data_IF_400169528019
#
_entry.id   IF_400169528019
#
_cell.length_a   1.000
_cell.length_b   1.000
_cell.length_c   1.000
_cell.angle_alpha   90.00
_cell.angle_beta   90.00
_cell.angle_gamma   90.00
#
_symmetry.space_group_name_H-M   'P 1'
#
loop_
_entity.id
_entity.type
_entity.pdbx_description
1 polymer ?
#
# COMPACT_ATOMS: atom_id res chain seq x y z
N UNK A 1 0.23 -23.06 5.04
CA UNK A 1 0.61 -23.70 3.82
C UNK A 1 1.77 -23.35 3.51
N UNK A 2 2.37 -21.89 3.33
CA UNK A 2 4.05 -21.65 3.02
C UNK A 2 4.93 -22.61 3.20
N UNK A 3 5.00 -22.60 4.74
CA UNK A 3 5.84 -23.27 5.42
C UNK A 3 6.33 -24.57 5.55
N UNK A 4 4.83 -25.49 5.04
CA UNK A 4 4.92 -26.99 4.75
C UNK A 4 5.89 -26.97 3.48
N UNK A 5 5.28 -26.20 2.51
CA UNK A 5 6.21 -25.80 1.14
C UNK A 5 7.56 -25.54 1.12
N UNK A 6 7.90 -24.58 1.49
CA UNK A 6 9.06 -24.31 2.16
C UNK A 6 10.07 -25.19 2.52
N UNK A 7 9.32 -26.09 3.31
CA UNK A 7 10.42 -27.59 4.39
C UNK A 7 10.41 -28.24 3.02
N UNK A 8 8.72 -28.79 2.44
CA UNK A 8 9.36 -30.01 1.42
C UNK A 8 10.23 -29.81 0.23
N UNK A 9 10.19 -28.12 -0.25
CA UNK A 9 11.46 -27.87 -1.16
C UNK A 9 12.31 -28.34 -0.96
N UNK A 10 13.08 -27.54 0.15
CA UNK A 10 14.30 -28.07 0.61
C UNK A 10 14.69 -29.11 1.11
N UNK A 11 13.78 -30.35 1.52
CA UNK A 11 14.19 -31.52 0.86
C UNK A 11 14.36 -31.96 -0.21
N UNK A 12 14.04 -30.97 -1.59
CA UNK A 12 14.41 -31.35 -3.00
C UNK A 12 12.81 -32.52 -3.54
N UNK A 13 11.79 -31.76 -2.50
CA UNK A 13 10.65 -32.10 -3.82
C UNK A 13 10.31 -31.04 -4.50
N UNK A 14 9.68 -31.08 -6.19
CA UNK A 14 9.32 -30.44 -6.72
C UNK A 14 7.84 -30.50 -6.70
N UNK A 15 7.66 -28.99 -7.10
CA UNK A 15 5.78 -28.80 -7.07
C UNK A 15 5.79 -28.32 -8.66
N UNK A 16 4.26 -28.63 -8.68
CA UNK A 16 4.10 -28.04 -10.84
C UNK A 16 2.57 -27.61 -10.70
N UNK A 17 2.55 -26.36 -11.14
CA UNK A 17 1.60 -25.64 -11.38
C UNK A 17 0.90 -25.87 -12.73
N UNK A 18 -0.45 -26.10 -12.46
CA UNK A 18 -1.06 -26.79 -13.39
C UNK A 18 -2.64 -25.85 -13.83
N UNK A 19 -2.36 -24.76 -14.93
CA UNK A 19 -3.29 -23.80 -15.23
C UNK A 19 -4.39 -24.34 -16.45
N UNK A 20 -5.15 -25.59 -16.54
CA UNK A 20 -5.83 -25.42 -17.70
C UNK A 20 -6.91 -24.76 -18.08
N UNK A 21 -7.48 -24.84 -19.45
CA UNK A 21 -8.21 -23.26 -19.74
C UNK A 21 -9.88 -23.27 -18.81
N UNK A 22 -10.13 -24.48 -18.49
CA UNK A 22 -11.34 -24.90 -17.40
C UNK A 22 -11.18 -24.58 -16.17
N UNK A 23 -11.59 -23.84 -14.90
CA UNK A 23 -10.97 -24.00 -13.46
C UNK A 23 -11.52 -25.02 -13.50
N UNK A 24 -10.91 -25.87 -12.13
CA UNK A 24 -10.96 -27.05 -11.72
C UNK A 24 -11.71 -27.05 -9.72
N UNK A 25 -11.34 -25.56 -9.37
CA UNK A 25 -11.49 -24.99 -8.05
C UNK A 25 -11.74 -23.85 -8.02
N UNK A 26 -13.32 -23.87 -7.71
CA UNK A 26 -14.10 -22.69 -7.73
C UNK A 26 -14.15 -22.25 -6.37
N UNK A 27 -13.94 -20.64 -5.72
CA UNK A 27 -14.27 -20.33 -4.48
C UNK A 27 -14.67 -19.15 -4.27
N UNK A 28 -15.15 -18.56 -2.95
CA UNK A 28 -15.71 -17.26 -2.88
C UNK A 28 -14.87 -16.73 -2.41
N UNK A 29 -14.58 -15.45 -3.25
CA UNK A 29 -13.65 -14.43 -3.03
C UNK A 29 -14.66 -13.33 -1.85
N UNK A 30 -13.66 -12.46 -0.94
CA UNK A 30 -14.37 -11.26 -0.23
C UNK A 30 -14.85 -10.18 -1.02
N UNK A 31 -15.94 -9.69 -0.94
CA UNK A 31 -16.31 -8.46 -1.79
C UNK A 31 -16.24 -7.25 -1.09
N UNK A 32 -15.84 -7.34 0.11
CA UNK A 32 -15.98 -5.80 0.47
C UNK A 32 -14.36 -5.48 1.52
N UNK A 33 -13.97 -4.47 1.61
CA UNK A 33 -12.32 -4.17 1.97
C UNK A 33 -12.31 -4.33 3.17
N UNK A 34 -13.50 -4.29 4.48
CA UNK A 34 -13.16 -5.12 5.75
C UNK A 34 -12.65 -6.32 5.96
N UNK A 35 -13.33 -7.58 5.11
CA UNK A 35 -12.74 -8.57 5.05
C UNK A 35 -11.51 -9.20 4.07
N UNK A 36 -11.09 -8.20 3.20
CA UNK A 36 -10.24 -8.42 2.27
C UNK A 36 -8.76 -7.55 3.40
N UNK A 37 -9.07 -6.49 4.15
CA UNK A 37 -7.99 -6.21 5.16
C UNK A 37 -7.72 -7.00 5.91
N UNK A 38 -8.62 -7.78 7.09
CA UNK A 38 -8.66 -9.13 7.53
C UNK A 38 -7.53 -9.91 7.34
N UNK A 39 -8.27 -10.57 6.01
CA UNK A 39 -7.71 -11.63 5.14
C UNK A 39 -5.96 -11.24 4.91
N UNK A 40 -5.82 -10.39 4.54
CA UNK A 40 -4.11 -9.53 4.43
C UNK A 40 -3.46 -9.54 5.59
N UNK A 41 -4.27 -8.99 6.50
CA UNK A 41 -2.98 -8.70 7.70
C UNK A 41 -3.05 -10.11 8.45
N UNK A 42 -3.70 -11.02 8.51
CA UNK A 42 -3.39 -12.34 8.68
C UNK A 42 -2.75 -13.30 7.64
N UNK A 43 -2.07 -12.93 6.36
CA UNK A 43 -1.06 -13.10 5.47
C UNK A 43 0.41 -12.65 5.71
N UNK A 44 -0.25 -11.48 6.25
CA UNK A 44 1.10 -10.53 6.24
C UNK A 44 1.56 -11.22 7.70
N UNK A 45 0.97 -11.33 8.44
CA UNK A 45 1.36 -12.26 10.04
C UNK A 45 2.21 -13.16 9.69
N UNK A 46 1.12 -14.24 8.89
CA UNK A 46 2.10 -15.45 8.63
C UNK A 46 3.58 -14.92 7.94
N UNK A 47 3.91 -14.61 6.53
CA UNK A 47 4.73 -14.16 6.15
C UNK A 47 6.10 -13.49 6.94
N UNK A 48 5.43 -12.46 7.82
CA UNK A 48 6.31 -11.82 8.76
C UNK A 48 6.75 -12.67 10.01
N UNK A 49 5.46 -13.53 10.39
CA UNK A 49 6.37 -14.42 11.77
C UNK A 49 7.74 -15.31 10.97
N UNK A 50 7.41 -15.85 9.75
CA UNK A 50 8.44 -16.77 9.39
C UNK A 50 9.82 -16.11 8.65
N UNK A 51 9.45 -14.94 8.09
CA UNK A 51 10.93 -13.85 8.07
C UNK A 51 11.86 -13.72 9.24
N UNK A 52 10.41 -13.44 10.75
CA UNK A 52 11.35 -12.95 11.63
C UNK A 52 12.20 -14.57 12.59
N UNK A 53 11.56 -15.46 12.17
CA UNK A 53 11.46 -16.84 12.95
C UNK A 53 13.27 -17.11 12.62
N UNK A 54 13.67 -18.28 13.39
CA UNK A 54 15.06 -19.07 13.31
C UNK A 54 14.78 -19.69 11.23
N UNK A 55 13.79 -19.78 11.20
CA UNK A 55 13.49 -20.36 9.83
C UNK A 55 13.26 -19.16 8.71
N UNK A 56 13.81 -18.64 8.76
CA UNK A 56 14.04 -17.05 7.65
C UNK A 56 14.68 -17.75 7.03
N UNK A 57 13.83 -17.66 5.59
CA UNK A 57 14.28 -18.04 4.26
C UNK A 57 15.89 -17.85 4.09
N UNK A 58 15.97 -16.60 4.27
CA UNK A 58 17.89 -15.53 4.31
C UNK A 58 18.94 -17.02 5.16
N UNK A 59 18.27 -17.24 5.95
CA UNK A 59 19.14 -17.96 7.43
C UNK A 59 18.85 -19.39 6.41
N UNK A 60 17.23 -20.46 6.22
CA UNK A 60 17.27 -21.41 6.15
C UNK A 60 17.11 -21.90 5.17
N UNK A 61 17.38 -21.13 3.84
CA UNK A 61 16.43 -21.34 2.37
C UNK A 61 18.18 -21.34 1.81
N UNK A 62 19.55 -21.16 1.85
CA UNK A 62 20.45 -21.24 0.73
C UNK A 62 20.80 -22.79 0.67
N UNK A 63 21.78 -23.19 -0.26
CA UNK A 63 22.19 -24.29 -0.97
C UNK A 63 21.28 -25.50 -0.52
N UNK A 64 19.71 -25.26 -0.12
CA UNK A 64 18.89 -26.19 -0.77
C UNK A 64 17.97 -26.42 -1.45
N UNK A 65 18.15 -25.59 -2.26
CA UNK A 65 16.96 -25.18 -3.47
C UNK A 65 17.80 -24.35 -4.44
N UNK A 66 16.96 -23.90 -5.57
CA UNK A 66 17.78 -23.53 -6.54
C UNK A 66 17.77 -21.73 -6.16
N UNK A 67 18.57 -20.93 -6.69
CA UNK A 67 18.59 -19.45 -5.87
C UNK A 67 17.18 -18.30 -7.20
N UNK A 68 16.60 -18.75 -8.06
CA UNK A 68 15.54 -18.48 -8.27
C UNK A 68 14.51 -18.84 -7.05
N UNK A 69 14.33 -20.11 -6.71
CA UNK A 69 13.36 -20.39 -5.37
C UNK A 69 13.40 -19.97 -4.34
N UNK A 70 14.86 -19.56 -3.86
CA UNK A 70 15.24 -19.28 -3.17
C UNK A 70 14.92 -17.71 -2.87
N UNK A 71 15.13 -16.90 -4.03
CA UNK A 71 14.78 -15.17 -3.86
C UNK A 71 12.81 -15.59 -3.95
N UNK A 72 11.75 -16.67 -4.52
CA UNK A 72 10.64 -16.29 -4.22
C UNK A 72 10.25 -17.16 -3.06
N UNK A 73 11.25 -17.25 -2.28
CA UNK A 73 10.42 -17.71 -0.60
C UNK A 73 10.93 -16.71 -0.24
N UNK A 74 11.92 -15.64 -0.09
CA UNK A 74 12.02 -14.77 0.76
C UNK A 74 11.71 -13.43 0.27
N UNK A 75 11.60 -12.87 -1.60
CA UNK A 75 10.36 -12.38 -1.52
C UNK A 75 8.81 -12.47 -0.73
N UNK A 76 8.44 -13.42 -0.67
CA UNK A 76 6.86 -13.52 -0.01
C UNK A 76 7.25 -13.27 1.47
N UNK A 77 7.92 -13.94 2.02
CA UNK A 77 7.95 -13.70 3.93
C UNK A 77 8.77 -12.16 4.08
N UNK A 78 9.63 -11.45 3.07
CA UNK A 78 10.03 -10.27 3.19
C UNK A 78 8.92 -9.32 3.03
N UNK A 79 8.11 -9.65 2.21
CA UNK A 79 7.10 -8.53 1.46
C UNK A 79 6.25 -7.62 2.41
N UNK A 80 5.77 -8.30 3.52
CA UNK A 80 4.68 -7.15 3.96
C UNK A 80 5.76 -6.28 4.71
N UNK A 81 6.64 -6.97 5.26
CA UNK A 81 7.61 -5.79 6.14
C UNK A 81 8.31 -4.68 5.32
N UNK A 82 8.66 -4.94 4.10
CA UNK A 82 9.77 -4.28 3.29
C UNK A 82 8.17 -2.88 2.40
N UNK A 83 7.46 -3.49 2.48
CA UNK A 83 6.33 -2.60 1.59
C UNK A 83 5.55 -1.75 2.64
N UNK A 84 5.74 -2.64 3.52
CA UNK A 84 4.75 -1.37 4.55
C UNK A 84 6.16 -0.18 5.01
N UNK A 85 6.83 -0.92 5.50
CA UNK A 85 8.33 0.42 5.73
C UNK A 85 8.28 1.83 4.68
N UNK A 86 8.75 0.39 3.50
CA UNK A 86 8.74 1.52 2.36
C UNK A 86 7.68 2.87 2.16
N UNK A 87 6.22 2.10 1.97
CA UNK A 87 5.11 3.06 1.72
C UNK A 87 5.01 3.98 2.64
N UNK A 88 5.06 3.52 3.97
CA UNK A 88 5.06 4.61 5.17
C UNK A 88 6.24 5.99 4.86
N UNK A 89 7.03 5.65 4.42
CA UNK A 89 8.07 6.25 4.15
C UNK A 89 7.57 7.57 3.02
N UNK A 90 7.13 6.41 1.67
CA UNK A 90 6.63 7.77 0.79
C UNK A 90 5.27 8.24 1.11
N UNK A 91 4.93 7.87 1.54
CA UNK A 91 3.29 8.39 2.11
C UNK A 91 3.80 9.60 3.04
N UNK A 92 4.69 9.86 3.78
CA UNK A 92 5.17 10.71 4.63
C UNK A 92 6.53 11.85 4.26
N UNK A 93 7.44 11.25 4.29
CA UNK A 93 8.38 12.19 3.89
C UNK A 93 8.23 13.20 2.51
N UNK A 94 8.04 12.72 0.95
CA UNK A 94 7.77 13.28 0.21
C UNK A 94 6.72 14.56 0.46
N UNK A 95 5.78 14.11 1.28
CA UNK A 95 4.61 15.54 1.20
C UNK A 95 4.81 16.14 2.70
N UNK A 96 5.96 15.65 3.44
CA UNK A 96 6.29 16.84 4.50
C UNK A 96 7.31 17.75 3.78
N UNK A 97 8.36 17.20 3.17
CA UNK A 97 9.26 18.24 2.66
C UNK A 97 8.24 19.06 1.25
N UNK A 98 7.68 18.24 0.58
CA UNK A 98 6.67 19.38 0.20
C UNK A 98 5.63 20.70 0.77
N UNK A 99 5.37 20.03 1.93
CA UNK A 99 4.25 20.98 2.88
C UNK A 99 5.58 21.61 3.45
N UNK A 100 6.82 21.69 3.46
CA UNK A 100 8.22 22.64 3.86
C UNK A 100 8.84 23.53 3.08
N UNK A 101 8.34 23.15 1.83
CA UNK A 101 9.22 24.04 0.30
C UNK A 101 10.73 22.88 0.49
N UNK A 102 10.88 22.08 1.16
CA UNK A 102 12.35 21.27 0.58
C UNK A 102 12.03 20.58 -0.25
N UNK A 103 12.69 20.84 -1.23
CA UNK A 103 13.25 20.20 -2.67
C UNK A 103 13.74 18.64 -2.42
N UNK A 104 12.97 17.30 -2.95
CA UNK A 104 13.72 16.16 -2.29
C UNK A 104 13.99 15.60 -4.00
N UNK A 105 13.95 15.94 -5.37
CA UNK A 105 14.09 15.79 -6.22
C UNK A 105 14.64 16.85 -7.41
N UNK A 106 16.35 16.59 -7.96
CA UNK A 106 16.52 17.78 -9.01
C UNK A 106 15.67 18.59 -10.01
N UNK A 107 15.65 19.72 -9.62
CA UNK A 107 15.03 20.81 -10.61
C UNK A 107 14.67 20.04 -11.99
N UNK A 108 13.78 20.34 -12.41
CA UNK A 108 13.15 20.07 -13.95
C UNK A 108 14.52 20.16 -14.92
N UNK A 109 14.77 21.87 -15.11
CA UNK A 109 15.66 21.98 -15.75
C UNK A 109 16.90 21.31 -15.50
N UNK A 110 17.44 20.32 -14.41
CA UNK A 110 18.64 19.81 -14.34
C UNK A 110 18.61 18.21 -15.01
N UNK A 111 19.46 17.70 -16.13
CA UNK A 111 19.88 16.48 -16.88
C UNK A 111 19.61 15.47 -15.56
N UNK A 112 19.83 15.26 -14.40
CA UNK A 112 19.75 14.55 -13.22
C UNK A 112 17.85 13.99 -13.30
N UNK A 113 17.35 15.40 -13.76
CA UNK A 113 15.61 14.66 -13.43
C UNK A 113 15.22 13.82 -13.98
N UNK A 114 15.63 13.79 -15.70
CA UNK A 114 15.47 12.76 -16.68
C UNK A 114 15.86 11.46 -15.88
N UNK A 115 16.66 10.99 -14.97
CA UNK A 115 16.93 9.75 -14.40
C UNK A 115 15.61 9.42 -13.97
N UNK A 116 15.30 10.57 -12.70
CA UNK A 116 14.11 9.63 -12.02
C UNK A 116 12.42 9.66 -13.02
N UNK A 117 12.48 10.08 -14.13
CA UNK A 117 11.65 10.39 -14.75
C UNK A 117 11.42 9.00 -15.49
N UNK A 118 12.58 8.49 -15.91
CA UNK A 118 12.76 6.69 -16.60
C UNK A 118 12.39 5.82 -15.71
N UNK A 119 13.11 6.51 -14.14
CA UNK A 119 12.92 5.23 -13.36
C UNK A 119 11.31 4.60 -12.85
N UNK A 120 10.56 6.04 -12.60
CA UNK A 120 9.29 5.85 -12.36
C UNK A 120 8.13 6.06 -13.55
N UNK A 121 8.57 5.85 -15.03
CA UNK A 121 7.52 5.37 -16.03
C UNK A 121 7.75 4.19 -16.47
N UNK A 122 9.72 3.76 -16.34
CA UNK A 122 9.51 2.18 -16.00
C UNK A 122 8.97 1.33 -15.48
N UNK A 123 9.20 1.48 -14.14
CA UNK A 123 7.84 1.15 -12.99
C UNK A 123 6.43 1.02 -13.35
N UNK A 124 5.94 2.32 -13.78
CA UNK A 124 4.12 2.28 -14.42
C UNK A 124 3.93 1.35 -15.63
N UNK A 125 4.73 1.49 -16.22
CA UNK A 125 5.08 0.86 -17.64
C UNK A 125 5.11 -0.78 -17.71
N UNK A 126 6.28 -1.09 -16.61
CA UNK A 126 6.17 -2.70 -16.11
C UNK A 126 5.57 -3.16 -15.34
N UNK A 127 4.11 -2.37 -14.85
CA UNK A 127 3.37 -3.03 -13.84
C UNK A 127 2.35 -3.20 -14.72
N UNK A 128 1.93 -1.99 -15.64
CA UNK A 128 1.05 -2.22 -16.40
C UNK A 128 0.75 -3.35 -17.87
N UNK A 129 2.26 -3.24 -18.31
CA UNK A 129 2.63 -4.57 -19.40
C UNK A 129 2.43 -5.83 -18.78
N UNK A 130 2.81 -5.81 -17.39
CA UNK A 130 2.37 -7.92 -16.38
C UNK A 130 0.99 -8.11 -16.36
N UNK A 131 0.08 -7.00 -16.23
CA UNK A 131 -1.26 -7.00 -16.10
C UNK A 131 -1.97 -7.59 -17.38
N UNK A 132 -1.71 -6.56 -18.52
CA UNK A 132 -2.42 -5.93 -20.15
C UNK A 132 -1.88 -8.16 -20.24
N UNK A 133 -0.63 -8.21 -20.62
CA UNK A 133 0.02 -9.59 -21.05
C UNK A 133 -0.52 -10.72 -20.37
N UNK A 134 -0.83 -10.64 -18.91
CA UNK A 134 -1.87 -11.72 -18.38
C UNK A 134 -3.59 -11.51 -18.90
N UNK A 135 -3.96 -10.95 -19.73
CA UNK A 135 -5.27 -10.55 -19.85
C UNK A 135 -6.15 -9.79 -19.02
N UNK A 136 -5.25 -9.25 -18.13
CA UNK A 136 -6.16 -8.10 -17.70
C UNK A 136 -6.45 -6.70 -18.50
N UNK A 137 -7.33 -5.76 -17.68
CA UNK A 137 -7.26 -4.62 -18.23
C UNK A 137 -6.73 -3.87 -17.20
N UNK A 138 -6.49 -2.13 -18.55
CA UNK A 138 -6.38 -1.01 -17.24
C UNK A 138 -7.36 -0.32 -16.39
N UNK A 139 -7.91 -1.00 -15.97
CA UNK A 139 -8.78 -1.05 -14.73
C UNK A 139 -8.11 -2.13 -13.73
N UNK A 140 -8.30 -3.30 -14.38
CA UNK A 140 -7.60 -4.18 -13.08
C UNK A 140 -5.87 -3.45 -12.44
N UNK A 141 -4.88 -3.38 -13.90
CA UNK A 141 -4.34 -2.48 -13.00
C UNK A 141 -4.17 -1.47 -12.36
N UNK A 142 -5.07 -0.39 -12.52
CA UNK A 142 -5.15 0.74 -11.58
C UNK A 142 -5.95 0.39 -10.30
N UNK A 143 -6.77 -0.68 -10.04
CA UNK A 143 -7.26 -1.37 -9.06
C UNK A 143 -6.37 -2.29 -7.88
N UNK A 144 -5.28 -2.75 -8.76
CA UNK A 144 -4.36 -3.33 -8.24
C UNK A 144 -3.06 -2.90 -7.42
N UNK A 145 -3.05 -1.40 -8.78
CA UNK A 145 -2.01 -0.26 -8.20
C UNK A 145 -2.54 0.10 -6.65
N UNK A 146 -3.91 0.00 -6.20
CA UNK A 146 -4.18 1.08 -5.09
C UNK A 146 -4.60 -0.03 -4.20
N UNK A 147 -4.98 -1.08 -4.27
CA UNK A 147 -5.12 -2.10 -3.09
C UNK A 147 -3.50 -2.25 -2.85
N UNK A 148 -2.67 -2.36 -3.44
CA UNK A 148 -1.13 -2.63 -3.23
C UNK A 148 -0.70 -1.39 -2.07
N UNK A 149 -1.10 0.30 -2.55
CA UNK A 149 -0.81 0.74 -1.74
C UNK A 149 -1.49 1.03 -0.01
N UNK A 150 -3.05 0.68 -0.37
CA UNK A 150 -3.80 0.77 0.67
C UNK A 150 -3.27 -0.59 1.76
N UNK A 151 -3.08 -1.95 1.23
CA UNK A 151 -2.48 -2.89 2.09
C UNK A 151 -1.29 -2.50 2.41
N UNK A 152 -0.65 -2.41 1.83
CA UNK A 152 0.84 -1.69 2.47
C UNK A 152 0.77 -0.51 3.61
N UNK A 153 -0.19 0.69 4.20
CA UNK A 153 -0.34 1.39 4.96
C UNK A 153 -1.20 0.78 5.84
N UNK A 154 -2.46 -0.55 5.41
CA UNK A 154 -3.13 -1.17 6.79
C UNK A 154 -2.58 -2.60 7.12
N UNK A 155 -3.24 -3.37 5.68
CA UNK A 155 -2.61 -4.66 6.52
C UNK A 155 -1.53 -5.27 6.75
N UNK A 156 -0.30 -4.73 5.68
CA UNK A 156 0.82 -5.09 5.74
C UNK A 156 1.13 -4.66 7.41
N UNK A 157 1.33 -3.45 7.50
CA UNK A 157 1.75 -2.58 8.97
C UNK A 157 1.27 -3.26 10.57
N UNK A 158 -0.08 -3.44 9.84
CA UNK A 158 -1.00 -3.99 11.10
C UNK A 158 -0.41 -5.60 11.46
N UNK A 159 -0.07 -6.49 10.39
CA UNK A 159 -0.08 -7.65 10.37
C UNK A 159 1.64 -7.58 10.89
N UNK A 160 2.65 -7.11 9.92
CA UNK A 160 3.92 -6.87 10.53
C UNK A 160 4.49 -6.24 12.06
N UNK A 161 3.10 -5.34 12.60
CA UNK A 161 3.72 -4.88 13.92
C UNK A 161 2.89 -6.02 15.25
N UNK A 162 1.84 -6.71 14.71
CA UNK A 162 1.22 -7.68 15.43
C UNK A 162 2.43 -8.65 15.73
N UNK A 163 2.99 -9.26 14.90
CA UNK A 163 4.25 -9.93 15.48
C UNK A 163 5.06 -9.51 15.78
N UNK A 164 6.04 -8.60 15.46
CA UNK A 164 7.37 -7.58 15.88
C UNK A 164 6.63 -7.53 17.63
N UNK A 165 5.53 -6.76 18.05
CA UNK A 165 4.45 -6.92 19.57
C UNK A 165 4.77 -8.17 20.03
N UNK A 166 4.42 -9.43 19.29
CA UNK A 166 4.09 -10.65 19.86
C UNK A 166 5.47 -11.37 20.08
N UNK A 167 6.69 -10.82 19.63
CA UNK A 167 8.18 -11.42 19.98
C UNK A 167 8.44 -10.58 20.93
N UNK A 168 8.13 -9.12 21.20
CA UNK A 168 8.80 -8.58 22.26
C UNK A 168 8.17 -8.57 23.51
N UNK A 169 6.63 -9.50 23.16
CA UNK A 169 6.25 -10.07 24.89
C UNK A 169 4.91 -9.06 25.19
N UNK A 170 5.14 -7.92 23.93
CA UNK A 170 3.90 -6.88 24.41
C UNK A 170 2.84 -7.34 24.38
N UNK A 171 2.28 -8.36 22.82
CA UNK A 171 0.40 -8.69 23.03
C UNK A 171 0.21 -10.27 22.89
N UNK A 172 0.00 -10.93 22.70
CA UNK A 172 -0.79 -12.27 22.36
C UNK A 172 -1.07 -12.64 20.93
N UNK A 173 -1.05 -13.02 19.99
CA UNK A 173 -0.82 -13.76 19.04
C UNK A 173 -2.61 -13.91 19.10
N UNK A 174 -3.11 -12.68 18.01
CA UNK A 174 -4.63 -12.86 17.96
C UNK A 174 -5.04 -13.74 16.44
N UNK A 175 -5.72 -14.56 16.23
CA UNK A 175 -6.27 -14.79 15.15
C UNK A 175 -7.83 -14.13 15.20
N UNK A 176 -8.51 -13.04 13.86
CA UNK A 176 -9.32 -13.12 13.74
C UNK A 176 -9.71 -13.15 12.12
N UNK A 177 -10.96 -14.79 12.54
CA UNK A 177 -11.31 -15.32 11.10
C UNK A 177 -12.71 -14.12 10.61
N UNK A 178 -11.86 -14.32 8.84
CA UNK A 178 -13.21 -13.71 7.64
C UNK A 178 -14.46 -13.93 8.26
N UNK A 179 -15.45 -12.97 8.43
CA UNK A 179 -16.56 -13.32 8.08
C UNK A 179 -16.91 -14.06 6.17
N UNK A 180 -18.00 -14.81 5.65
CA UNK A 180 -17.91 -15.09 4.43
C UNK A 180 -19.17 -14.95 4.48
N UNK A 181 -20.53 -14.45 5.55
CA UNK A 181 -21.69 -14.06 5.00
C UNK A 181 -21.80 -13.46 4.01
N UNK A 182 -22.74 -13.66 3.25
CA UNK A 182 -22.78 -12.94 1.94
C UNK A 182 -24.23 -11.88 2.21
N UNK A 183 -23.92 -10.53 2.16
CA UNK A 183 -24.91 -9.55 1.76
C UNK A 183 -25.02 -8.97 0.56
N UNK A 184 -26.12 -8.92 0.27
CA UNK A 184 -26.63 -8.80 -1.62
C UNK A 184 -26.04 -7.11 -1.57
N UNK A 185 -26.23 -6.43 -0.82
CA UNK A 185 -25.48 -5.13 -0.71
C UNK A 185 -24.29 -4.91 -1.08
N UNK A 186 -24.06 -5.72 -0.02
CA UNK A 186 -22.13 -5.68 -0.61
C UNK A 186 -21.91 -6.05 -2.33
N UNK A 187 -22.47 -7.28 -2.65
CA UNK A 187 -22.51 -7.76 -3.65
C UNK A 187 -22.89 -6.95 -5.23
N UNK A 188 -23.80 -6.32 -4.63
CA UNK A 188 -24.48 -5.27 -5.75
C UNK A 188 -23.04 -4.10 -5.80
N UNK A 189 -22.59 -3.43 -4.63
CA UNK A 189 -21.45 -2.93 -4.54
C UNK A 189 -20.49 -3.25 -5.60
N UNK A 190 -19.74 -4.40 -5.09
CA UNK A 190 -18.50 -5.14 -5.96
C UNK A 190 -18.78 -5.52 -7.46
N UNK A 191 -20.08 -5.45 -7.98
CA UNK A 191 -20.15 -6.02 -9.38
C UNK A 191 -20.63 -5.04 -10.05
N UNK A 192 -20.76 -3.26 -9.15
CA UNK A 192 -20.58 -1.99 -10.01
C UNK A 192 -19.06 -1.61 -9.80
N UNK A 193 -18.31 -2.18 -9.20
CA UNK A 193 -17.11 -2.53 -8.44
C UNK A 193 -16.72 -0.47 -7.60
N UNK A 194 -17.94 -0.78 -6.68
CA UNK A 194 -17.66 0.61 -5.87
C UNK A 194 -17.48 -0.32 -4.56
N UNK A 195 -16.17 0.82 -3.92
CA UNK A 195 -15.31 -0.05 -2.80
C UNK A 195 -16.55 0.06 -1.59
N UNK A 196 -16.61 -1.10 -0.77
CA UNK A 196 -17.28 -0.68 0.43
C UNK A 196 -16.24 -0.39 1.46
N UNK A 197 -16.56 0.60 1.95
CA UNK A 197 -15.61 1.45 3.14
C UNK A 197 -16.54 0.95 4.40
N UNK A 198 -17.38 0.19 4.63
CA UNK A 198 -18.18 -0.15 6.10
C UNK A 198 -16.95 -1.30 6.47
N UNK A 199 -16.03 -0.66 7.36
CA UNK A 199 -14.48 -1.37 7.45
C UNK A 199 -14.42 -0.97 9.63
N UNK A 200 -13.87 -1.53 9.73
CA UNK A 200 -12.70 -0.95 11.14
C UNK A 200 -12.16 0.10 10.90
N UNK A 201 -12.10 1.02 12.07
CA UNK A 201 -11.08 2.27 12.41
C UNK A 201 -9.88 2.21 12.13
N UNK A 202 -9.56 1.25 12.32
CA UNK A 202 -8.23 0.88 12.57
C UNK A 202 -7.29 0.84 11.00
N UNK A 203 -8.29 0.33 9.89
CA UNK A 203 -8.21 0.41 8.84
C UNK A 203 -8.20 1.77 8.33
N UNK A 204 -9.45 2.28 8.55
CA UNK A 204 -9.58 3.17 7.64
C UNK A 204 -8.77 4.57 7.66
N UNK A 205 -8.62 4.77 9.23
CA UNK A 205 -7.68 5.40 9.76
C UNK A 205 -6.31 5.95 9.52
N UNK A 206 -5.43 5.37 8.96
CA UNK A 206 -4.49 5.18 8.65
C UNK A 206 -4.28 5.94 6.98
N UNK A 207 -5.36 5.08 6.48
CA UNK A 207 -5.51 4.92 5.09
C UNK A 207 -6.16 6.81 4.78
N UNK A 208 -6.63 7.46 5.57
CA UNK A 208 -7.82 8.78 5.45
C UNK A 208 -6.08 10.14 5.82
N UNK A 209 -5.47 9.73 7.05
CA UNK A 209 -4.29 10.14 7.66
C UNK A 209 -3.47 10.46 6.32
N UNK A 210 -3.16 9.80 5.80
CA UNK A 210 -2.04 9.96 4.56
C UNK A 210 -2.23 10.52 3.55
N UNK A 211 -4.02 10.23 3.15
CA UNK A 211 -4.41 10.92 2.12
C UNK A 211 -4.58 12.51 2.57
N UNK A 212 -4.99 12.99 3.70
CA UNK A 212 -5.27 14.16 3.95
C UNK A 212 -3.73 15.13 4.34
N UNK A 213 -3.03 14.39 4.51
CA UNK A 213 -1.46 15.05 4.28
C UNK A 213 -0.93 15.21 3.42
N UNK A 214 -1.42 14.25 2.19
CA UNK A 214 -1.26 14.20 0.93
C UNK A 214 -1.74 15.85 0.72
N UNK A 215 -2.80 15.91 0.61
CA UNK A 215 -3.84 16.72 -0.15
C UNK A 215 -3.21 18.36 0.80
N UNK A 216 -2.97 18.59 2.03
CA UNK A 216 -2.95 19.48 2.62
C UNK A 216 -1.31 19.61 2.03
N UNK A 217 -0.38 18.97 1.88
CA UNK A 217 0.87 19.26 1.27
C UNK A 217 0.45 19.96 -0.12
N UNK A 218 -0.18 19.04 -0.84
CA UNK A 218 -0.71 19.41 -2.40
C UNK A 218 -0.87 21.08 -2.44
N UNK A 219 -1.95 21.06 -1.38
CA UNK A 219 -2.97 22.44 -1.94
C UNK A 219 -1.99 23.65 -1.41
N UNK A 220 -1.26 23.46 0.17
CA UNK A 220 -0.14 24.58 0.09
C UNK A 220 0.51 24.68 -0.56
N UNK A 221 1.04 23.68 -1.38
CA UNK A 221 2.61 23.82 -2.39
C UNK A 221 1.52 24.84 -4.19
N UNK A 222 0.37 24.33 -3.75
CA UNK A 222 -0.23 25.06 -5.04
C UNK A 222 -0.52 26.75 -4.64
N UNK A 223 -0.77 26.79 -3.27
CA UNK A 223 -1.04 27.99 -2.86
C UNK A 223 0.30 29.10 -2.76
N UNK A 224 1.06 28.48 -2.67
CA UNK A 224 2.50 29.14 -2.61
C UNK A 224 2.68 29.54 -4.15
N UNK A 225 2.86 28.71 -4.62
CA UNK A 225 3.35 28.97 -6.29
C UNK A 225 2.68 30.16 -7.00
N UNK A 226 1.72 29.63 -6.42
CA UNK A 226 0.38 30.86 -7.09
C UNK A 226 0.80 32.14 -7.00
N UNK A 227 0.48 32.17 -5.27
CA UNK A 227 1.07 33.45 -4.18
C UNK A 227 2.30 34.14 -3.91
N UNK A 228 3.28 33.49 -3.95
CA UNK A 228 4.73 33.86 -3.90
C UNK A 228 5.52 33.88 -5.48
N UNK A 229 4.72 34.07 -6.40
CA UNK A 229 5.05 34.08 -7.14
C UNK A 229 6.51 35.03 -7.79
N UNK A 230 6.91 35.90 -6.98
CA UNK A 230 8.64 36.07 -6.54
C UNK A 230 9.65 35.37 -6.30
N UNK A 231 9.32 33.75 -5.79
CA UNK A 231 10.34 32.65 -5.65
C UNK A 231 10.46 32.17 -6.80
N UNK A 232 11.77 32.84 -7.53
CA UNK A 232 12.32 32.54 -8.71
C UNK A 232 12.84 31.14 -8.72
N UNK A 233 11.87 30.35 -9.84
CA UNK A 233 12.07 28.65 -9.64
C UNK A 233 11.68 27.94 -8.62
N UNK A 234 10.27 28.03 -7.97
CA UNK A 234 10.26 27.46 -6.79
C UNK A 234 9.43 26.12 -7.61
N UNK A 235 8.16 26.70 -8.85
CA UNK A 235 7.68 25.12 -9.79
C UNK A 235 8.97 24.71 -10.05
N UNK A 236 10.04 24.72 -10.49
CA UNK A 236 11.24 23.83 -11.28
C UNK A 236 11.76 23.09 -10.03
N UNK A 237 11.94 23.26 -9.10
CA UNK A 237 12.56 22.99 -7.46
C UNK A 237 11.23 21.98 -7.32
N UNK A 238 9.99 22.27 -6.97
CA UNK A 238 9.16 21.39 -6.16
C UNK A 238 8.48 20.43 -6.93
N UNK A 239 8.25 20.53 -8.86
CA UNK A 239 7.30 20.04 -9.77
C UNK A 239 7.73 18.20 -9.49
N UNK A 240 8.40 18.07 -9.55
CA UNK A 240 8.97 16.24 -8.85
C UNK A 240 8.12 16.00 -7.68
N UNK A 241 7.93 16.61 -6.56
CA UNK A 241 7.13 16.28 -5.49
C UNK A 241 5.82 16.37 -5.59
N UNK A 242 5.36 17.88 -6.69
CA UNK A 242 3.94 18.01 -6.74
C UNK A 242 3.30 16.74 -7.71
N UNK A 243 4.13 16.86 -8.59
CA UNK A 243 3.36 15.55 -9.49
C UNK A 243 3.66 14.16 -8.72
N UNK A 244 4.21 13.26 -8.47
CA UNK A 244 3.88 12.66 -7.45
C UNK A 244 3.18 12.84 -6.50
N UNK A 245 3.04 13.48 -5.65
CA UNK A 245 1.73 14.21 -5.24
C UNK A 245 0.37 14.29 -5.53
N UNK A 246 0.03 14.65 -6.82
CA UNK A 246 -0.46 14.52 -7.47
C UNK A 246 -1.20 13.15 -7.74
N UNK A 247 -0.04 12.47 -8.28
CA UNK A 247 -0.54 10.87 -9.06
C UNK A 247 -0.79 10.18 -8.06
N UNK A 248 -0.35 10.47 -6.72
CA UNK A 248 -0.84 9.68 -5.23
C UNK A 248 -2.30 9.76 -4.85
N UNK A 249 -2.70 11.20 -5.14
CA UNK A 249 -3.93 11.65 -5.08
C UNK A 249 -4.84 11.03 -6.20
N UNK A 250 -5.00 11.33 -7.67
CA UNK A 250 -5.12 10.67 -8.56
C UNK A 250 -5.42 8.98 -8.49
N UNK A 251 -4.59 8.39 -8.23
CA UNK A 251 -4.32 6.74 -7.84
C UNK A 251 -5.14 6.55 -6.47
N UNK A 252 -5.51 6.85 -5.47
CA UNK A 252 -6.43 6.80 -4.43
C UNK A 252 -7.66 7.65 -4.46
N UNK A 253 -7.81 7.97 -5.88
CA UNK A 253 -9.26 8.39 -5.82
C UNK A 253 -10.76 8.26 -5.00
N UNK A 254 -10.73 6.94 -5.37
CA UNK A 254 -11.46 5.85 -4.54
C UNK A 254 -11.64 6.39 -3.26
N UNK A 255 -10.50 6.61 -2.18
CA UNK A 255 -10.46 6.80 -0.93
C UNK A 255 -11.07 8.74 -0.71
N UNK A 256 -10.79 9.18 -1.44
CA UNK A 256 -10.97 10.70 -1.58
C UNK A 256 -12.63 10.52 -1.77
N UNK A 257 -13.10 9.74 -2.93
CA UNK A 257 -14.41 9.96 -3.52
C UNK A 257 -15.57 9.07 -1.88
N UNK A 258 -14.71 8.14 -1.32
CA UNK A 258 -15.47 7.86 -0.44
C UNK A 258 -15.55 8.75 0.86
N UNK A 259 -14.36 9.73 1.14
CA UNK A 259 -14.79 10.62 2.21
C UNK A 259 -15.03 11.76 1.84
N UNK A 260 -15.44 12.33 0.85
CA UNK A 260 -15.66 13.52 0.65
C UNK A 260 -17.50 13.48 -0.30
N UNK A 261 -17.08 12.65 -1.21
CA UNK A 261 -18.26 13.26 -2.60
C UNK A 261 -19.36 11.94 -2.12
N UNK A 262 -19.31 10.69 -1.76
CA UNK A 262 -19.69 9.90 -1.33
C UNK A 262 -20.27 9.88 0.14
N UNK A 263 -22.13 9.83 -0.14
CA UNK A 263 -22.85 9.76 0.87
C UNK A 263 -24.06 8.73 1.76
N UNK A 264 -23.81 7.08 0.88
CA UNK A 264 -23.73 6.23 0.60
C UNK A 264 -23.11 5.14 2.11
N UNK A 265 -23.95 4.31 2.80
CA UNK A 265 -23.31 3.69 3.90
C UNK A 265 -22.65 3.03 3.27
N UNK A 266 -22.26 2.95 2.50
CA UNK A 266 -20.48 1.93 2.08
C UNK A 266 -19.39 3.84 1.97
N UNK A 267 -19.95 5.17 1.79
CA UNK A 267 -18.77 5.68 2.73
C UNK A 267 -18.30 5.57 3.59
N UNK A 268 -17.09 6.20 3.62
CA UNK A 268 -16.09 6.41 4.89
C UNK A 268 -16.78 7.50 5.54
N UNK A 269 -16.94 7.01 7.16
CA UNK A 269 -17.31 7.68 8.17
C UNK A 269 -16.68 9.12 8.48
N UNK A 270 -17.69 9.95 8.32
CA UNK A 270 -17.12 11.73 9.01
C UNK A 270 -16.28 11.56 10.17
N UNK A 271 -16.50 9.85 11.61
CA UNK A 271 -16.14 10.47 12.49
C UNK A 271 -14.79 10.15 12.59
N UNK A 272 -14.17 9.22 11.33
CA UNK A 272 -12.80 8.59 10.41
C UNK A 272 -12.53 9.87 10.26
N UNK A 273 -13.05 10.61 9.52
CA UNK A 273 -12.32 11.57 8.58
C UNK A 273 -11.65 12.32 9.58
N UNK A 274 -12.81 13.14 10.65
CA UNK A 274 -12.32 13.99 11.31
C UNK A 274 -11.35 13.82 12.43
N UNK A 275 -11.16 12.44 13.12
CA UNK A 275 -10.05 11.76 13.35
C UNK A 275 -8.94 11.74 12.85
N UNK A 276 -8.86 11.50 11.90
CA UNK A 276 -7.57 11.24 10.67
C UNK A 276 -7.35 12.70 10.54
N UNK A 277 -8.12 13.87 10.34
CA UNK A 277 -7.93 15.26 10.50
C UNK A 277 -6.96 15.78 11.36
N UNK A 278 -7.01 15.17 12.92
CA UNK A 278 -6.58 15.53 13.64
C UNK A 278 -4.98 14.70 13.63
N UNK A 279 -4.73 13.49 13.19
CA UNK A 279 -3.80 13.00 13.33
C UNK A 279 -3.00 13.79 12.06
N UNK A 280 -3.66 13.91 10.76
CA UNK A 280 -2.93 14.76 10.18
C UNK A 280 -2.35 16.31 10.38
N UNK A 281 -3.47 16.89 10.85
CA UNK A 281 -2.49 18.33 11.71
C UNK A 281 -1.46 17.83 12.77
N UNK A 282 -1.71 17.00 13.50
CA UNK A 282 -0.43 16.69 14.15
C UNK A 282 0.76 16.03 13.23
N UNK A 283 0.79 15.35 12.71
CA UNK A 283 1.83 14.91 11.77
C UNK A 283 2.66 16.18 11.14
N UNK A 284 1.64 17.04 10.54
CA UNK A 284 2.40 17.92 9.76
C UNK A 284 3.14 19.17 11.08
N UNK A 285 2.31 19.43 12.22
CA UNK A 285 3.16 19.75 12.92
C UNK A 285 4.59 19.74 13.13
N UNK A 286 4.46 18.33 13.73
CA UNK A 286 5.75 17.56 14.03
C UNK A 286 6.37 17.31 12.96
N UNK A 287 6.07 17.28 12.06
CA UNK A 287 7.14 16.81 10.53
C UNK A 287 7.47 18.45 10.52
N UNK A 288 6.66 19.32 10.36
CA UNK A 288 7.67 21.06 10.06
C UNK A 288 8.63 21.37 11.27
N UNK A 289 8.78 20.88 12.51
CA UNK A 289 9.10 20.78 13.61
C UNK A 289 10.54 20.46 13.80
N UNK A 290 10.40 19.00 13.16
CA UNK A 290 11.79 18.21 13.05
C UNK A 290 12.41 18.89 11.62
N UNK A 291 11.68 19.14 10.62
CA UNK A 291 12.40 19.70 9.56
C UNK A 291 12.76 21.30 9.24
N UNK A 292 12.40 22.43 10.02
CA UNK A 292 12.77 23.48 10.80
C UNK A 292 14.07 23.36 11.21
#
# INVERSE_FOLDING_TARGET
DYFTGFTLHRKGWKSVYLYPKKPQFLGTATTNYNEVSIQWTRWASGFTSVAISKFCPLIYGPLKMSWVQFMCYSELAFMPLLNCLSLWGFAFIPQLCLFNDIPLYPKVSDSSFNIFLIIFLSAILKSLYEVVTTGGQVRTWRNDWRIWMMRSITSYFYGSLDVVLNKLGMKEASFLPTNKVIDDEQVKLYEMGIFDFRTATTFLAPLVTVILVNIAAFVRALVVNVVDNDRDGYWEKMFGQMFLSFYILVSNYTVIEGMIIRRDKASIPLSVTLLSGVFSVFILLIGSAILS
#
